data_IF_542824289372
#
_entry.id   IF_542824289372
#
_cell.length_a   1.000
_cell.length_b   1.000
_cell.length_c   1.000
_cell.angle_alpha   90.00
_cell.angle_beta   90.00
_cell.angle_gamma   90.00
#
_symmetry.space_group_name_H-M   'P 1'
#
loop_
_entity.id
_entity.type
_entity.pdbx_description
1 polymer ?
#
# COMPACT_ATOMS: atom_id res chain seq x y z
N UNK A 1 6.87 13.39 28.46
CA UNK A 1 6.98 13.03 27.12
C UNK A 1 8.18 13.06 26.57
N UNK A 2 9.30 12.32 25.85
CA UNK A 2 10.00 12.81 24.58
C UNK A 2 10.32 13.41 23.94
N UNK A 3 10.92 14.41 23.44
CA UNK A 3 10.62 14.96 21.99
C UNK A 3 10.04 13.90 21.09
N UNK A 4 10.91 12.64 20.98
CA UNK A 4 10.36 12.17 20.15
C UNK A 4 9.14 11.03 20.11
N UNK A 5 8.20 11.41 21.54
CA UNK A 5 7.32 10.79 21.74
C UNK A 5 6.14 11.84 21.29
N UNK A 6 6.54 12.92 21.65
CA UNK A 6 5.69 14.09 21.07
C UNK A 6 5.43 14.35 19.30
N UNK A 7 6.50 14.95 18.78
CA UNK A 7 6.78 14.34 17.31
C UNK A 7 6.25 13.27 17.18
N UNK A 8 5.90 11.99 17.22
CA UNK A 8 5.43 10.98 16.97
C UNK A 8 3.83 10.64 16.96
N UNK A 9 3.82 11.50 18.46
CA UNK A 9 2.38 12.04 18.62
C UNK A 9 1.31 12.60 17.61
N UNK A 10 1.83 14.17 17.26
CA UNK A 10 1.83 14.90 15.98
C UNK A 10 1.45 14.63 14.52
N UNK A 11 2.71 13.96 14.61
CA UNK A 11 2.93 13.14 13.42
C UNK A 11 1.64 12.49 13.14
N UNK A 12 1.26 11.18 14.38
CA UNK A 12 -0.06 10.53 14.01
C UNK A 12 -1.12 10.78 13.94
N UNK A 13 -1.17 12.08 14.49
CA UNK A 13 -2.44 12.85 14.15
C UNK A 13 -2.88 13.58 12.79
N UNK A 14 -1.40 13.71 12.35
CA UNK A 14 -1.42 14.38 11.01
C UNK A 14 -1.68 13.13 9.73
N UNK A 15 -0.91 11.79 10.33
CA UNK A 15 -1.35 10.34 9.15
C UNK A 15 -2.85 10.21 9.58
N UNK A 16 -3.17 10.02 10.70
CA UNK A 16 -4.79 9.97 10.60
C UNK A 16 -5.82 10.81 10.20
N UNK A 17 -5.68 12.31 10.11
CA UNK A 17 -6.42 13.07 9.65
C UNK A 17 -5.76 13.48 8.15
N UNK A 18 -5.12 13.02 7.40
CA UNK A 18 -4.59 13.65 5.92
C UNK A 18 -5.74 13.09 4.98
N UNK A 19 -5.89 13.75 3.45
CA UNK A 19 -6.90 13.28 2.89
C UNK A 19 -6.42 12.47 2.02
N UNK A 20 -5.23 11.62 1.82
CA UNK A 20 -5.13 10.47 1.74
C UNK A 20 -5.93 9.05 2.47
N UNK A 21 -5.77 9.16 3.73
CA UNK A 21 -6.18 8.19 5.02
C UNK A 21 -8.02 8.36 5.19
N UNK A 22 -8.61 9.53 4.39
CA UNK A 22 -10.31 10.35 4.63
C UNK A 22 -10.17 10.03 2.92
N UNK A 23 -9.93 9.43 1.97
CA UNK A 23 -10.07 10.26 0.90
C UNK A 23 -11.61 9.89 0.62
N UNK A 24 -12.24 10.52 -0.43
CA UNK A 24 -13.98 10.70 -0.61
C UNK A 24 -14.16 8.82 -1.44
N UNK A 25 -13.43 8.20 -1.90
CA UNK A 25 -13.68 7.14 -2.42
C UNK A 25 -13.86 6.09 -1.11
N UNK A 26 -12.90 6.11 -0.30
CA UNK A 26 -12.85 5.22 1.30
C UNK A 26 -13.96 5.26 1.72
N UNK A 27 -14.07 6.95 1.93
CA UNK A 27 -16.19 7.22 2.45
C UNK A 27 -17.08 6.72 1.51
N UNK A 28 -16.78 6.91 0.38
CA UNK A 28 -18.18 6.25 -0.31
C UNK A 28 -18.21 4.70 -0.36
N UNK A 29 -17.28 3.80 -0.16
CA UNK A 29 -17.36 2.18 0.18
C UNK A 29 -18.26 2.18 1.63
N UNK A 30 -17.72 2.87 2.25
CA UNK A 30 -19.14 2.43 3.40
C UNK A 30 -20.19 3.26 3.27
N UNK A 31 -20.41 4.13 2.21
CA UNK A 31 -22.12 4.88 2.56
C UNK A 31 -23.04 4.78 0.73
N UNK A 32 -22.00 4.23 0.08
CA UNK A 32 -22.76 3.90 -1.58
C UNK A 32 -23.06 2.50 -1.57
N UNK A 33 -23.85 1.82 -2.09
CA UNK A 33 -23.98 0.78 -2.66
C UNK A 33 -22.88 0.11 -4.14
N UNK A 34 -22.00 -0.37 -3.43
CA UNK A 34 -20.33 -0.74 -4.34
C UNK A 34 -21.17 -2.46 -4.25
N UNK A 35 -20.77 -2.85 -5.63
CA UNK A 35 -20.74 -4.29 -5.82
C UNK A 35 -19.55 -5.23 -6.27
N UNK A 36 -19.87 -6.28 -6.63
CA UNK A 36 -18.50 -7.12 -6.24
C UNK A 36 -17.58 -6.98 -7.36
N UNK A 37 -18.20 -5.96 -8.80
CA UNK A 37 -17.82 -5.83 -9.88
C UNK A 37 -16.78 -4.70 -9.74
N UNK A 38 -17.36 -3.48 -8.89
CA UNK A 38 -16.43 -2.44 -8.53
C UNK A 38 -15.34 -2.83 -7.68
N UNK A 39 -15.44 -3.55 -6.63
CA UNK A 39 -14.15 -3.95 -5.92
C UNK A 39 -13.44 -4.97 -6.78
N UNK A 40 -13.74 -5.78 -7.68
CA UNK A 40 -12.77 -5.76 -9.19
C UNK A 40 -11.94 -5.01 -9.75
N UNK A 41 -12.62 -3.83 -10.15
CA UNK A 41 -11.92 -2.90 -10.69
C UNK A 41 -10.81 -2.14 -9.29
N UNK A 42 -11.07 -1.91 -8.17
CA UNK A 42 -10.69 -1.27 -7.11
C UNK A 42 -9.50 -2.38 -7.13
N UNK A 43 -9.57 -3.46 -7.02
CA UNK A 43 -8.90 -4.75 -6.49
C UNK A 43 -7.41 -4.91 -7.41
N UNK A 44 -7.98 -4.59 -8.48
CA UNK A 44 -6.78 -5.08 -9.73
C UNK A 44 -6.07 -3.82 -9.85
N UNK A 45 -6.74 -2.34 -10.11
CA UNK A 45 -5.36 -1.62 -9.73
C UNK A 45 -4.80 -1.50 -8.47
N UNK A 46 -5.52 -1.79 -6.88
CA UNK A 46 -4.38 -1.87 -5.76
C UNK A 46 -3.61 -3.41 -5.71
N UNK A 47 -3.88 -4.06 -6.55
CA UNK A 47 -2.71 -5.09 -6.24
C UNK A 47 -1.16 -5.40 -7.01
N UNK A 48 -1.24 -4.37 -7.57
CA UNK A 48 0.41 -3.67 -7.83
C UNK A 48 0.95 -3.08 -6.83
N UNK A 49 0.09 -2.56 -5.81
CA UNK A 49 1.02 -2.09 -4.46
C UNK A 49 1.04 -2.94 -3.63
N UNK A 50 0.46 -4.28 -3.69
CA UNK A 50 0.78 -5.07 -2.73
C UNK A 50 1.42 -5.86 -2.88
N UNK A 51 1.41 -6.49 -4.21
CA UNK A 51 2.73 -6.98 -5.37
C UNK A 51 4.60 -6.67 -5.23
N UNK A 52 4.47 -5.19 -4.22
CA UNK A 52 6.05 -4.44 -4.38
C UNK A 52 6.03 -3.68 -3.09
N UNK A 53 4.95 -4.39 -1.80
CA UNK A 53 5.52 -3.67 -0.54
C UNK A 53 6.49 -4.61 0.21
N UNK A 54 6.82 -5.50 -0.24
CA UNK A 54 7.91 -6.86 0.20
C UNK A 54 9.18 -6.60 -0.20
N UNK A 55 8.97 -5.60 -1.67
CA UNK A 55 10.17 -5.03 -2.16
C UNK A 55 10.73 -3.85 -1.58
N UNK A 56 9.13 -2.76 -1.37
CA UNK A 56 10.34 -2.30 -0.47
C UNK A 56 10.87 -1.60 1.07
N UNK A 57 10.51 -2.67 1.68
CA UNK A 57 11.04 -3.34 2.66
C UNK A 57 12.65 -4.23 2.65
N UNK A 58 12.72 -4.84 1.74
CA UNK A 58 13.95 -5.19 1.21
C UNK A 58 14.78 -4.18 0.82
N UNK A 59 14.43 -3.02 -0.05
CA UNK A 59 15.16 -1.94 -0.53
C UNK A 59 15.39 -1.14 0.87
N UNK A 60 14.96 -0.86 2.05
CA UNK A 60 15.10 -0.57 2.79
C UNK A 60 15.99 -1.53 3.94
N UNK A 61 15.68 -2.90 4.39
CA UNK A 61 16.21 -3.55 4.86
C UNK A 61 17.80 -3.58 4.86
N UNK A 62 18.15 -3.27 3.27
CA UNK A 62 19.33 -2.96 2.64
C UNK A 62 20.35 -1.83 3.10
N UNK A 63 19.46 -1.07 3.66
CA UNK A 63 19.95 0.51 3.83
C UNK A 63 19.84 0.44 5.43
N UNK A 64 19.23 -0.24 6.39
CA UNK A 64 19.89 -0.01 7.71
C UNK A 64 20.48 0.19 8.02
N UNK A 65 20.82 1.05 9.17
CA UNK A 65 21.91 1.61 9.76
C UNK A 65 22.90 0.30 10.48
N UNK A 66 22.28 -0.65 11.00
CA UNK A 66 22.83 -1.76 12.43
C UNK A 66 22.34 -2.67 12.04
N UNK A 67 22.89 -3.79 12.81
CA UNK A 67 21.82 -5.39 12.73
C UNK A 67 20.58 -5.54 13.74
N UNK A 68 20.88 -4.40 14.62
CA UNK A 68 19.35 -4.10 15.76
C UNK A 68 17.79 -4.05 14.54
N UNK A 69 18.17 -2.88 13.67
CA UNK A 69 17.30 -2.20 12.96
C UNK A 69 17.14 -3.61 11.87
N UNK A 70 18.16 -4.13 11.30
CA UNK A 70 17.47 -5.04 10.23
C UNK A 70 16.94 -6.25 11.14
N UNK A 71 17.24 -6.62 12.05
CA UNK A 71 16.20 -7.79 12.77
C UNK A 71 15.03 -7.52 12.88
N UNK A 72 14.41 -5.98 13.25
CA UNK A 72 13.31 -5.74 13.71
C UNK A 72 12.31 -5.63 11.97
N UNK A 73 13.19 -5.00 11.40
CA UNK A 73 12.59 -4.84 9.69
C UNK A 73 12.13 -6.37 9.35
N UNK A 74 13.51 -7.30 9.42
CA UNK A 74 12.74 -8.55 8.97
C UNK A 74 11.56 -8.97 9.86
N UNK A 75 11.35 -8.71 10.39
CA UNK A 75 9.83 -9.42 11.53
C UNK A 75 9.01 -8.63 10.85
N UNK A 76 9.11 -7.33 9.99
CA UNK A 76 7.35 -7.06 9.40
C UNK A 76 7.83 -7.78 7.86
N UNK A 77 9.36 -8.02 7.07
CA UNK A 77 8.88 -8.84 6.11
C UNK A 77 8.86 -10.07 5.96
N UNK A 78 9.11 -10.73 7.29
CA UNK A 78 8.85 -12.81 7.48
C UNK A 78 7.10 -12.59 7.41
N UNK A 79 6.52 -11.68 8.46
CA UNK A 79 5.10 -11.83 7.88
C UNK A 79 4.30 -11.76 6.51
N UNK A 80 5.14 -10.25 5.55
CA UNK A 80 4.48 -10.67 4.56
C UNK A 80 4.66 -11.32 3.92
N UNK A 81 5.81 -12.42 4.08
CA UNK A 81 6.11 -13.63 3.09
C UNK A 81 5.28 -15.20 4.04
N UNK A 82 4.74 -14.32 5.16
CA UNK A 82 3.88 -15.35 5.25
C UNK A 82 4.04 -16.34 6.79
N UNK A 83 4.92 -15.47 7.67
CA UNK A 83 5.34 -16.26 9.10
C UNK A 83 3.84 -16.59 9.93
N UNK A 84 2.98 -15.22 9.68
CA UNK A 84 1.96 -15.18 10.45
C UNK A 84 0.37 -15.35 9.98
N UNK A 85 0.21 -16.06 8.69
CA UNK A 85 -0.31 -16.20 8.26
C UNK A 85 -0.53 -17.80 7.33
N UNK A 86 -0.14 -18.76 7.72
CA UNK A 86 0.43 -20.06 7.50
C UNK A 86 0.48 -20.41 6.39
N UNK A 87 2.36 -19.21 6.03
CA UNK A 87 2.90 -19.54 5.02
C UNK A 87 2.57 -19.20 3.65
N UNK A 88 0.90 -18.66 3.90
CA UNK A 88 0.76 -17.78 2.68
C UNK A 88 1.23 -16.28 2.46
N UNK A 89 1.87 -15.74 1.52
CA UNK A 89 2.21 -14.99 1.25
C UNK A 89 1.14 -13.54 1.42
N UNK A 90 1.57 -12.41 1.72
CA UNK A 90 0.20 -11.38 1.47
C UNK A 90 -0.21 -11.43 0.17
N UNK A 91 0.44 -11.15 -1.05
CA UNK A 91 0.23 -11.25 -2.22
C UNK A 91 -0.73 -12.34 -2.89
N UNK A 92 -0.58 -13.82 -2.27
CA UNK A 92 -1.78 -14.95 -2.56
C UNK A 92 -2.76 -14.30 -1.99
N UNK A 93 -2.99 -13.89 -0.28
CA UNK A 93 -4.08 -13.84 0.10
C UNK A 93 -4.86 -12.64 -0.28
N UNK A 94 -4.22 -11.42 -1.27
CA UNK A 94 -4.61 -10.53 -2.13
C UNK A 94 -5.71 -11.24 -3.10
N UNK A 95 -4.91 -12.28 -3.91
CA UNK A 95 -5.14 -13.08 -4.90
C UNK A 95 -6.56 -13.27 -4.98
N UNK A 96 -6.73 -13.97 -3.40
CA UNK A 96 -8.22 -15.21 -2.98
C UNK A 96 -9.31 -14.07 -3.10
N UNK A 97 -8.82 -12.76 -2.71
CA UNK A 97 -9.86 -11.75 -2.81
C UNK A 97 -10.61 -11.10 -3.80
N UNK A 98 -9.05 -11.14 -5.28
CA UNK A 98 -9.53 -10.79 -6.36
C UNK A 98 -10.16 -12.37 -7.37
N UNK A 99 -10.23 -12.89 -7.33
CA UNK A 99 -11.15 -14.64 -7.41
C UNK A 99 -11.87 -14.62 -7.00
N UNK A 100 -12.60 -13.84 -5.69
CA UNK A 100 -13.88 -13.88 -4.74
C UNK A 100 -14.47 -12.59 -5.55
N UNK A 101 -14.03 -11.79 -6.16
CA UNK A 101 -14.36 -10.90 -7.02
C UNK A 101 -14.77 -11.22 -8.88
N UNK A 102 -14.41 -12.37 -9.03
CA UNK A 102 -14.40 -12.59 -9.94
C UNK A 102 -13.02 -12.40 -11.19
N UNK A 103 -12.34 -11.94 -10.98
CA UNK A 103 -11.13 -11.79 -11.00
C UNK A 103 -10.42 -13.04 -12.25
N UNK A 104 -10.24 -13.53 -13.63
CA UNK A 104 -9.93 -15.05 -14.22
C UNK A 104 -8.17 -14.80 -14.09
N UNK A 105 -7.85 -15.83 -13.87
CA UNK A 105 -6.60 -16.34 -13.46
C UNK A 105 -5.56 -15.51 -14.70
N UNK A 106 -4.50 -14.90 -14.47
CA UNK A 106 -3.26 -13.50 -15.27
C UNK A 106 -4.37 -12.53 -15.70
N UNK A 107 -5.53 -12.20 -15.18
CA UNK A 107 -6.32 -10.69 -15.33
C UNK A 107 -5.46 -9.74 -14.77
N UNK A 108 -5.20 -10.15 -13.07
CA UNK A 108 -4.46 -9.45 -12.62
C UNK A 108 -3.02 -9.27 -12.80
N UNK A 109 -2.97 -9.87 -13.86
CA UNK A 109 -1.41 -8.93 -14.76
C UNK A 109 -1.78 -8.41 -15.89
N UNK A 110 -2.56 -8.94 -16.40
CA UNK A 110 -2.86 -8.08 -18.16
C UNK A 110 -3.70 -6.98 -17.83
N UNK A 111 -4.26 -6.64 -16.72
CA UNK A 111 -5.17 -5.06 -17.05
C UNK A 111 -4.10 -4.22 -16.99
N UNK A 112 -5.39 -2.68 -17.37
CA UNK A 112 -4.28 -1.61 -17.89
C UNK A 112 -4.47 -0.96 -16.54
N UNK A 113 -3.32 -0.37 -15.80
CA UNK A 113 -3.13 0.53 -14.88
C UNK A 113 -3.32 1.83 -14.88
N UNK A 114 -3.52 2.68 -14.07
CA UNK A 114 -3.77 4.27 -14.47
C UNK A 114 -2.06 4.59 -14.05
N UNK A 115 -1.86 5.60 -14.93
CA UNK A 115 -0.31 6.53 -14.86
C UNK A 115 -0.26 6.47 -13.38
N UNK A 116 -1.01 6.71 -12.19
CA UNK A 116 -0.74 7.27 -10.95
C UNK A 116 -0.91 6.22 -10.00
N UNK A 117 -1.20 5.29 -10.41
CA UNK A 117 -0.70 3.79 -9.64
C UNK A 117 0.57 3.20 -10.09
N UNK A 118 0.93 3.58 -10.82
CA UNK A 118 2.53 3.28 -11.50
C UNK A 118 3.46 4.28 -10.98
N UNK A 119 2.65 5.42 -10.73
CA UNK A 119 3.65 6.65 -9.99
C UNK A 119 3.83 6.23 -8.45
N UNK A 120 2.89 5.54 -7.91
CA UNK A 120 2.82 5.62 -6.35
C UNK A 120 3.96 4.58 -6.42
N UNK A 121 4.10 3.25 -6.86
CA UNK A 121 5.32 2.08 -6.76
C UNK A 121 6.66 2.84 -7.33
N UNK A 122 6.50 3.44 -8.58
CA UNK A 122 7.69 4.18 -8.66
C UNK A 122 8.14 4.75 -7.27
N UNK A 123 7.54 5.67 -6.96
CA UNK A 123 7.61 6.76 -5.92
C UNK A 123 8.19 6.12 -4.35
N UNK A 124 7.82 4.69 -3.94
CA UNK A 124 8.05 4.11 -3.01
C UNK A 124 9.39 3.26 -3.34
N UNK A 125 9.59 2.89 -4.31
CA UNK A 125 11.11 2.42 -4.94
C UNK A 125 12.13 3.51 -4.46
N UNK A 126 11.63 4.61 -5.22
CA UNK A 126 12.61 5.95 -5.09
C UNK A 126 12.68 6.16 -3.60
N UNK A 127 11.95 6.75 -3.21
CA UNK A 127 12.31 6.76 -1.54
C UNK A 127 12.92 5.49 -0.94
N UNK A 128 12.45 4.19 -0.75
CA UNK A 128 13.13 3.40 -0.36
C UNK A 128 14.87 3.05 -1.15
N UNK A 129 15.51 3.70 -2.03
CA UNK A 129 16.41 3.34 -2.76
C UNK A 129 17.22 4.30 -2.57
N UNK A 130 16.93 5.47 -2.53
CA UNK A 130 17.61 6.42 -2.97
C UNK A 130 17.78 7.87 -1.84
N UNK A 131 16.62 7.56 -1.17
CA UNK A 131 16.69 8.51 0.33
C UNK A 131 17.54 8.42 0.94
N UNK A 132 17.68 8.74 1.77
CA UNK A 132 18.07 8.77 3.49
C UNK A 132 16.83 7.86 4.12
N UNK A 133 17.82 6.75 4.82
CA UNK A 133 17.08 5.49 5.93
C UNK A 133 15.59 6.30 6.93
N UNK A 134 15.84 7.44 7.10
CA UNK A 134 14.41 8.14 7.66
C UNK A 134 13.57 8.38 6.96
N UNK A 135 13.72 8.73 5.65
CA UNK A 135 12.97 9.32 4.54
C UNK A 135 12.16 7.92 4.62
N UNK A 136 12.67 6.36 4.02
CA UNK A 136 12.29 5.29 3.95
C UNK A 136 11.27 4.85 4.92
N UNK A 137 11.79 4.91 6.17
CA UNK A 137 11.14 4.45 7.44
C UNK A 137 9.88 5.03 8.04
N UNK A 138 10.25 6.37 7.66
CA UNK A 138 8.89 7.44 7.61
C UNK A 138 7.92 7.13 6.29
N UNK A 139 7.95 6.62 5.61
CA UNK A 139 7.30 6.61 4.18
C UNK A 139 6.82 5.32 4.60
N UNK A 140 7.23 4.08 4.63
CA UNK A 140 6.92 2.62 5.02
C UNK A 140 6.02 2.57 6.71
N UNK A 141 6.47 2.93 7.71
CA UNK A 141 6.01 3.26 9.20
C UNK A 141 4.97 4.41 9.05
N UNK A 142 4.70 5.53 8.96
CA UNK A 142 3.77 6.80 9.56
C UNK A 142 3.25 6.50 8.20
N UNK A 143 3.85 6.11 6.93
CA UNK A 143 2.80 6.61 5.71
C UNK A 143 1.98 5.34 5.29
N UNK A 144 2.61 3.72 5.67
CA UNK A 144 1.63 2.84 5.52
C UNK A 144 1.02 2.11 6.12
N UNK A 145 1.68 1.80 7.48
CA UNK A 145 1.14 0.78 8.67
C UNK A 145 0.53 1.59 9.29
N UNK A 146 0.76 3.00 9.63
CA UNK A 146 -0.31 3.57 10.56
C UNK A 146 -1.57 4.22 10.05
N UNK A 147 -1.49 4.28 8.86
CA UNK A 147 -2.80 4.27 7.93
C UNK A 147 -3.40 3.43 7.18
N UNK A 148 -3.29 2.14 7.26
CA UNK A 148 -3.68 0.88 7.03
C UNK A 148 -4.86 0.70 7.45
N UNK A 149 -4.88 0.60 8.71
CA UNK A 149 -5.87 0.45 10.14
C UNK A 149 -7.18 1.19 9.24
N UNK A 150 -6.79 2.48 9.59
CA UNK A 150 -8.21 3.18 9.40
C UNK A 150 -8.66 2.99 7.92
N UNK A 151 -7.84 3.33 6.50
CA UNK A 151 -8.33 3.03 5.29
C UNK A 151 -9.00 1.63 5.45
N UNK A 152 -8.27 0.56 5.89
CA UNK A 152 -9.38 -1.06 5.57
C UNK A 152 -10.24 -1.18 6.48
N UNK A 153 -10.97 -0.48 7.15
CA UNK A 153 -12.32 -0.36 8.02
C UNK A 153 -13.02 -0.36 7.03
N UNK A 154 -12.68 1.01 6.23
CA UNK A 154 -13.93 1.50 5.36
C UNK A 154 -14.13 0.80 4.20
N UNK A 155 -13.11 0.25 3.89
CA UNK A 155 -13.12 -0.99 2.68
C UNK A 155 -13.87 -2.27 3.30
N UNK A 156 -13.54 -3.09 3.77
CA UNK A 156 -13.86 -3.86 4.95
C UNK A 156 -15.30 -3.54 5.03
N UNK A 157 -15.91 -2.98 4.97
CA UNK A 157 -17.65 -2.36 5.52
C UNK A 157 -18.01 -2.30 4.16
N UNK A 158 -17.73 -2.13 2.98
CA UNK A 158 -18.08 -1.60 1.60
C UNK A 158 -18.27 -3.36 1.11
N UNK A 159 -17.23 -4.38 1.11
CA UNK A 159 -16.94 -5.50 0.92
C UNK A 159 -18.14 -6.08 1.27
N UNK A 160 -18.49 -6.30 2.98
CA UNK A 160 -19.82 -7.07 3.35
C UNK A 160 -20.99 -6.12 2.59
N UNK A 161 -21.06 -4.99 2.28
CA UNK A 161 -21.87 -4.67 1.59
C UNK A 161 -22.22 -5.31 0.11
N UNK A 162 -21.48 -5.18 -0.12
CA UNK A 162 -21.33 -6.29 -1.72
C UNK A 162 -21.62 -7.58 -1.34
N UNK A 163 -21.47 -8.13 -0.20
CA UNK A 163 -21.88 -9.80 -0.26
C UNK A 163 -20.87 -10.56 -0.14
N UNK A 164 -19.37 -9.93 -0.10
CA UNK A 164 -18.66 -10.42 0.39
C UNK A 164 -18.26 -11.30 1.69
N UNK A 165 -18.10 -12.57 1.97
CA UNK A 165 -17.95 -13.02 3.00
C UNK A 165 -16.38 -13.03 4.02
N UNK A 166 -15.94 -12.85 4.94
CA UNK A 166 -14.40 -12.62 5.64
C UNK A 166 -13.79 -14.04 5.36
N UNK A 167 -13.72 -14.76 4.65
CA UNK A 167 -12.89 -15.42 4.11
C UNK A 167 -12.19 -14.53 2.44
N UNK A 168 -13.16 -14.08 1.86
CA UNK A 168 -13.63 -13.47 0.67
C UNK A 168 -12.46 -12.29 0.54
N UNK A 169 -12.48 -11.44 1.87
CA UNK A 169 -11.69 -10.16 2.01
C UNK A 169 -10.65 -10.81 3.25
N UNK A 170 -10.06 -11.91 3.72
CA UNK A 170 -9.19 -11.87 4.87
C UNK A 170 -7.96 -11.06 4.75
N UNK A 171 -7.80 -10.51 3.63
CA UNK A 171 -6.10 -9.89 3.17
C UNK A 171 -6.38 -8.99 4.21
N UNK A 172 -7.61 -8.01 4.12
CA UNK A 172 -8.10 -6.60 4.93
C UNK A 172 -8.12 -6.74 5.85
N UNK A 173 -8.73 -8.12 6.37
CA UNK A 173 -9.25 -8.35 7.60
C UNK A 173 -8.02 -8.58 8.73
N UNK A 174 -7.14 -9.42 7.83
CA UNK A 174 -5.78 -9.58 8.45
C UNK A 174 -4.50 -8.34 8.91
N UNK A 175 -4.51 -7.86 7.96
CA UNK A 175 -3.94 -6.52 8.07
C UNK A 175 -4.22 -5.46 8.65
N UNK A 176 -5.50 -5.29 9.13
CA UNK A 176 -6.50 -4.84 10.38
C UNK A 176 -5.83 -5.07 11.39
N UNK A 177 -5.30 -6.20 11.97
CA UNK A 177 -5.13 -7.12 12.75
C UNK A 177 -3.59 -6.99 12.89
N UNK A 178 -3.00 -7.11 12.05
CA UNK A 178 -1.53 -7.56 12.38
C UNK A 178 -0.54 -6.00 12.03
N UNK A 179 -1.15 -5.36 11.27
CA UNK A 179 -1.08 -3.73 10.75
C UNK A 179 -0.48 -2.64 12.31
N UNK A 180 -1.61 -3.59 13.39
CA UNK A 180 -1.30 -2.87 14.73
C UNK A 180 -0.28 -3.31 15.47
N UNK A 181 0.26 -4.36 15.35
CA UNK A 181 1.94 -4.92 15.30
C UNK A 181 2.47 -4.50 15.26
N UNK A 182 2.55 -4.59 13.71
CA UNK A 182 3.61 -4.01 12.84
C UNK A 182 3.93 -2.22 13.11
N UNK A 183 2.62 -1.51 13.25
CA UNK A 183 2.81 -0.62 13.60
C UNK A 183 3.12 -0.01 15.17
N UNK A 184 3.41 -1.12 15.87
CA UNK A 184 3.24 -0.86 17.37
C UNK A 184 5.05 -0.79 17.49
N UNK A 185 5.82 -2.12 16.32
CA UNK A 185 7.25 -2.69 16.44
C UNK A 185 7.90 -1.38 15.92
N UNK A 186 7.62 -0.57 15.00
CA UNK A 186 7.76 0.35 14.03
C UNK A 186 7.83 2.16 14.68
N UNK A 187 6.55 2.54 15.77
CA UNK A 187 6.88 3.13 16.57
C UNK A 187 8.18 2.96 17.67
N UNK A 188 8.60 1.91 18.41
CA UNK A 188 9.45 1.59 19.19
C UNK A 188 10.10 1.72 18.23
N UNK A 189 10.53 1.21 17.00
CA UNK A 189 12.13 1.67 16.51
C UNK A 189 12.24 3.40 15.83
N UNK A 190 11.02 4.36 15.83
CA UNK A 190 10.69 5.78 15.57
C UNK A 190 11.31 6.25 16.89
N UNK A 191 10.86 5.66 18.00
CA UNK A 191 10.82 6.62 19.51
C UNK A 191 12.62 6.55 19.81
N UNK A 192 13.02 5.44 19.23
CA UNK A 192 14.98 5.70 19.16
C UNK A 192 15.68 6.28 18.20
N UNK A 193 15.17 6.45 17.06
CA UNK A 193 15.52 7.03 15.52
C UNK A 193 15.08 8.72 15.95
N UNK A 194 14.33 9.18 16.39
CA UNK A 194 13.67 10.80 16.19
C UNK A 194 13.94 11.22 17.48
N UNK A 195 14.88 11.46 17.84
CA UNK A 195 15.95 11.87 19.04
C UNK A 195 16.26 13.21 19.02
N UNK A 196 16.55 13.60 17.65
CA UNK A 196 16.60 15.09 17.09
C UNK A 196 16.10 15.69 15.91
N UNK A 197 16.12 16.40 15.35
CA UNK A 197 15.24 17.30 14.54
C UNK A 197 15.30 17.17 13.33
N UNK A 198 16.51 16.65 12.56
CA UNK A 198 16.46 15.97 11.53
C UNK A 198 16.15 14.47 11.25
N UNK A 199 16.70 14.03 12.12
CA UNK A 199 15.83 12.34 12.06
C UNK A 199 14.14 12.71 12.28
N UNK A 200 13.71 13.81 12.78
CA UNK A 200 11.83 14.02 13.18
C UNK A 200 11.54 14.71 11.57
N UNK A 201 12.65 15.18 10.91
CA UNK A 201 12.42 16.22 9.79
C UNK A 201 12.26 15.22 8.65
N UNK A 202 13.06 14.10 8.55
CA UNK A 202 13.21 13.14 7.88
C UNK A 202 12.00 12.16 7.39
N UNK A 203 11.85 12.04 8.91
CA UNK A 203 10.71 10.95 9.22
C UNK A 203 9.40 11.22 8.85
N UNK A 204 9.25 12.54 9.03
CA UNK A 204 7.98 13.10 8.68
C UNK A 204 8.03 13.69 7.18
N UNK A 205 9.03 13.51 6.53
CA UNK A 205 9.47 14.02 5.00
C UNK A 205 8.50 12.87 4.40
N UNK A 206 9.06 11.50 4.46
CA UNK A 206 8.87 10.31 4.38
C UNK A 206 7.47 9.76 4.29
N UNK A 207 6.68 9.92 5.33
CA UNK A 207 5.40 10.09 5.67
C UNK A 207 4.52 10.51 5.00
N UNK A 208 4.69 12.05 4.52
CA UNK A 208 3.81 13.09 3.76
C UNK A 208 3.88 12.44 2.35
N UNK A 209 5.64 12.38 2.09
CA UNK A 209 5.40 11.61 0.55
C UNK A 209 5.20 10.40 -0.11
N UNK A 210 4.58 9.41 1.47
CA UNK A 210 3.71 8.57 0.42
C UNK A 210 2.48 8.95 0.40
N UNK A 211 1.83 9.47 1.78
CA UNK A 211 0.66 10.32 1.83
C UNK A 211 0.13 10.76 0.37
N UNK A 212 0.79 11.35 0.18
CA UNK A 212 0.68 12.49 -1.06
C UNK A 212 0.43 11.90 -2.12
N UNK A 213 1.56 10.48 -1.94
CA UNK A 213 0.87 9.29 -3.50
C UNK A 213 0.17 8.71 -3.56
N UNK A 214 -0.28 8.50 -2.25
CA UNK A 214 -1.36 7.33 -1.85
C UNK A 214 -2.69 8.36 -1.97
N UNK A 215 -2.90 9.77 -1.77
CA UNK A 215 -4.04 10.43 -2.50
C UNK A 215 -4.19 10.19 -3.73
N UNK A 216 -3.24 10.66 -4.64
CA UNK A 216 -3.23 10.64 -5.97
C UNK A 216 -3.60 9.33 -6.33
N UNK A 217 -3.16 8.24 -5.62
CA UNK A 217 -3.39 6.38 -6.06
C UNK A 217 -5.03 5.95 -5.70
N UNK A 218 -5.33 6.39 -4.44
CA UNK A 218 -6.81 6.68 -4.36
C UNK A 218 -7.27 7.79 -5.52
N UNK A 219 -7.48 8.68 -5.73
CA UNK A 219 -8.14 9.66 -6.78
C UNK A 219 -7.97 9.01 -8.03
N UNK A 220 -7.36 7.92 -8.47
CA UNK A 220 -6.75 7.26 -9.91
C UNK A 220 -7.52 5.69 -9.90
N UNK A 221 -7.60 5.38 -8.56
CA UNK A 221 -8.32 3.97 -8.73
C UNK A 221 -9.80 4.52 -8.62
N UNK A 222 -10.17 5.20 -7.86
CA UNK A 222 -11.93 6.02 -7.95
C UNK A 222 -12.20 6.32 -9.31
N UNK A 223 -10.97 7.02 -10.74
CA UNK A 223 -11.50 7.42 -11.83
C UNK A 223 -11.39 6.20 -13.11
N UNK A 224 -10.85 5.23 -12.65
CA UNK A 224 -11.14 3.64 -13.43
C UNK A 224 -12.34 3.30 -12.62
N UNK A 225 -12.97 3.16 -11.50
CA UNK A 225 -14.17 2.89 -11.20
C UNK A 225 -15.48 3.56 -11.85
N UNK A 226 -15.13 4.78 -12.04
CA UNK A 226 -16.22 5.45 -12.55
C UNK A 226 -16.12 5.49 -13.99
N UNK A 227 -14.78 5.18 -14.81
CA UNK A 227 -15.16 4.57 -16.11
C UNK A 227 -15.60 3.56 -16.40
N UNK A 228 -15.34 2.51 -15.20
CA UNK A 228 -15.71 1.18 -15.45
C UNK A 228 -17.42 1.34 -15.10
N UNK A 229 -17.91 1.84 -14.92
CA UNK A 229 -19.43 2.71 -15.16
C UNK A 229 -19.71 3.07 -15.84
N UNK A 230 -19.23 3.98 -16.26
CA UNK A 230 -19.43 4.58 -18.16
C UNK A 230 -19.50 3.31 -19.16
N UNK A 231 -18.91 2.46 -18.98
CA UNK A 231 -18.93 1.32 -20.40
C UNK A 231 -19.54 0.43 -19.90
N UNK A 232 -20.41 0.23 -18.96
CA UNK A 232 -21.00 -0.56 -18.86
C UNK A 232 -22.25 0.06 -19.13
N UNK A 233 -22.40 1.46 -18.91
CA UNK A 233 -23.59 2.39 -19.35
C UNK A 233 -23.79 2.34 -20.75
N UNK A 234 -22.44 2.67 -21.29
CA UNK A 234 -22.03 2.44 -22.53
C UNK A 234 -21.57 1.73 -23.63
N UNK A 235 -22.16 1.32 -24.55
CA UNK A 235 -21.96 0.08 -25.54
C UNK A 235 -20.68 0.21 -26.60
N UNK A 236 -19.95 1.36 -26.00
CA UNK A 236 -18.47 1.36 -27.42
C UNK A 236 -17.53 1.79 -26.69
N UNK A 237 -16.80 1.14 -27.30
CA UNK A 237 -14.94 0.75 -27.10
C UNK A 237 -14.20 1.98 -27.61
N UNK A 238 -13.44 2.93 -26.37
CA UNK A 238 -12.48 3.88 -26.96
C UNK A 238 -11.24 3.07 -26.80
N UNK A 239 -10.72 3.36 -27.75
CA UNK A 239 -8.75 2.82 -28.04
C UNK A 239 -8.20 4.15 -27.04
N UNK A 240 -7.17 3.34 -26.32
CA UNK A 240 -6.47 4.19 -25.27
C UNK A 240 -4.82 4.13 -26.19
N UNK A 241 -4.18 5.41 -26.07
CA UNK A 241 -2.66 5.02 -26.40
C UNK A 241 -1.91 4.64 -25.19
N UNK A 242 -0.95 4.21 -25.12
CA UNK A 242 0.22 4.11 -24.26
C UNK A 242 -0.38 3.27 -22.60
N UNK A 243 -0.64 1.80 -23.45
CA UNK A 243 -1.32 1.15 -22.41
C UNK A 243 0.05 0.37 -21.47
N UNK A 244 0.27 0.89 -20.27
CA UNK A 244 1.45 -0.39 -19.52
C UNK A 244 0.52 -1.39 -18.85
N UNK A 245 0.45 -2.49 -18.61
CA UNK A 245 -0.13 -3.93 -17.82
C UNK A 245 0.97 -3.62 -16.85
N UNK A 246 -0.09 -3.83 -15.95
CA UNK A 246 1.24 -4.39 -13.97
C UNK A 246 2.24 -5.44 -14.84
N UNK A 247 2.23 -6.69 -16.19
CA UNK A 247 3.38 -7.05 -16.19
C UNK A 247 4.32 -6.20 -16.78
N UNK A 248 4.17 -5.28 -17.78
CA UNK A 248 4.96 -4.41 -18.51
C UNK A 248 5.55 -3.86 -17.14
N UNK A 249 5.03 -2.76 -16.58
CA UNK A 249 5.51 -2.74 -15.28
C UNK A 249 6.26 -3.26 -14.37
N UNK A 250 6.03 -4.29 -14.03
CA UNK A 250 6.59 -5.67 -13.08
C UNK A 250 7.91 -5.90 -13.78
N UNK A 251 7.99 -6.13 -15.16
CA UNK A 251 9.27 -6.37 -15.98
C UNK A 251 10.28 -5.48 -15.61
N UNK A 252 9.71 -4.14 -15.44
CA UNK A 252 10.58 -3.06 -15.60
C UNK A 252 11.20 -3.02 -14.18
N UNK A 253 10.17 -3.18 -13.92
CA UNK A 253 10.83 -3.12 -11.86
C UNK A 253 11.82 -4.06 -11.71
N UNK A 254 11.63 -5.69 -12.03
CA UNK A 254 13.17 -6.40 -12.16
C UNK A 254 13.91 -6.43 -12.78
N UNK A 255 13.45 -6.05 -13.76
CA UNK A 255 15.10 -5.63 -14.57
C UNK A 255 16.06 -4.74 -14.14
N UNK A 256 15.30 -3.34 -12.94
CA UNK A 256 16.11 -2.56 -12.18
C UNK A 256 16.24 -3.10 -11.03
N UNK A 257 16.03 -4.12 -10.59
CA UNK A 257 16.07 -4.99 -9.35
C UNK A 257 17.99 -5.72 -9.85
N UNK A 258 17.76 -6.10 -11.00
CA UNK A 258 19.04 -6.89 -11.45
C UNK A 258 20.61 -6.24 -11.13
N UNK A 259 19.89 -4.96 -12.08
CA UNK A 259 21.06 -3.74 -12.35
C UNK A 259 21.54 -3.17 -11.16
N UNK A 260 20.96 -3.31 -10.07
CA UNK A 260 21.54 -2.84 -8.20
C UNK A 260 22.09 -4.13 -7.79
N UNK A 261 22.39 -5.43 -8.51
CA UNK A 261 22.97 -6.40 -8.13
C UNK A 261 24.49 -6.58 -8.12
N UNK A 262 24.70 -5.99 -9.29
CA UNK A 262 25.67 -6.09 -10.18
C UNK A 262 26.76 -5.23 -10.02
N UNK A 263 26.66 -4.38 -8.99
CA UNK A 263 27.49 -3.43 -8.15
C UNK A 263 28.28 -3.74 -7.26
#
# INVERSE_FOLDING_TARGET
MTTAKVFLSNLREEVETHPAVNHGLLRDFSNLPYTKDDFKIMGLQHFPLVGNFTYYLELLLLRAPDSETKRWLSKVLLDEYGERSEGIDHTAFYKKFLEACGVAPGEELAHELHNDVCNFIKEHIRICSTEPFMVGLGALGPGHEWAIPKMFNQIVRGLKKAGLNEKEYEYFSLHMAQDVDHGNWMQNALEQFCTNNEAQVECWKGAMLSLEARNKFWSAVQSKMNSGEMRKRSSFGAKNEGVVTFKDFFETVQNSRLNLITL
#
